data_IF_514566884205
#
_entry.id   IF_514566884205
#
_cell.length_a   1.000
_cell.length_b   1.000
_cell.length_c   1.000
_cell.angle_alpha   90.00
_cell.angle_beta   90.00
_cell.angle_gamma   90.00
#
_symmetry.space_group_name_H-M   'P 1'
#
loop_
_entity.id
_entity.type
_entity.pdbx_description
1 polymer ?
#
# COMPACT_ATOMS: atom_id res chain seq x y z
N UNK A 1 -1.24 1.49 8.14
CA UNK A 1 -0.97 2.79 8.57
C UNK A 1 0.52 1.90 10.10
N UNK A 2 1.72 2.28 9.35
CA UNK A 2 3.17 2.08 10.35
C UNK A 2 2.38 2.28 11.47
N UNK A 3 2.74 1.91 12.52
CA UNK A 3 2.87 1.59 13.92
C UNK A 3 4.29 1.90 14.78
N UNK A 4 5.40 1.67 14.18
CA UNK A 4 6.67 2.33 14.34
C UNK A 4 6.24 3.89 14.30
N UNK A 5 6.39 4.56 16.09
CA UNK A 5 6.00 5.88 16.26
C UNK A 5 7.03 7.14 15.66
N UNK A 6 7.57 6.77 15.04
CA UNK A 6 8.54 7.39 14.05
C UNK A 6 8.17 7.21 12.03
N UNK A 7 7.07 6.62 11.82
CA UNK A 7 6.92 6.62 10.01
C UNK A 7 7.01 7.94 9.54
N UNK A 8 6.96 8.27 9.37
CA UNK A 8 7.38 9.88 8.71
C UNK A 8 6.43 10.15 7.63
N UNK A 9 5.91 9.05 6.76
CA UNK A 9 5.72 8.65 5.84
C UNK A 9 3.85 7.93 6.02
N UNK A 10 2.70 9.03 5.80
CA UNK A 10 1.56 8.67 5.64
C UNK A 10 0.72 8.38 4.18
N UNK A 11 0.54 7.18 4.07
CA UNK A 11 -0.35 6.94 3.19
C UNK A 11 -1.73 7.46 2.57
N UNK A 12 -1.75 7.87 1.86
CA UNK A 12 -3.02 8.37 1.77
C UNK A 12 -3.88 7.33 1.44
N UNK A 13 -5.14 7.23 2.23
CA UNK A 13 -6.58 6.24 2.68
C UNK A 13 -7.36 5.90 1.20
N UNK A 14 -6.73 6.04 0.02
CA UNK A 14 -7.95 6.07 -1.14
C UNK A 14 -8.85 5.43 -1.10
N UNK A 15 -9.06 4.46 -0.67
CA UNK A 15 -10.67 3.54 -0.51
C UNK A 15 -11.54 4.54 -0.04
N UNK A 16 -10.98 5.20 1.19
CA UNK A 16 -11.91 5.81 2.46
C UNK A 16 -12.45 7.26 1.72
N UNK A 17 -11.28 7.51 0.93
CA UNK A 17 -11.24 8.85 0.27
C UNK A 17 -12.16 9.06 -0.92
N UNK A 18 -12.51 7.52 -1.37
CA UNK A 18 -13.49 7.35 -2.56
C UNK A 18 -14.71 7.14 -2.22
N UNK A 19 -14.81 6.37 -1.04
CA UNK A 19 -15.69 6.26 -0.05
C UNK A 19 -16.79 7.59 -0.05
N UNK A 20 -16.19 8.34 0.74
CA UNK A 20 -16.18 10.06 0.96
C UNK A 20 -16.70 10.83 -0.02
N UNK A 21 -15.79 10.78 -1.04
CA UNK A 21 -16.07 11.43 -2.63
C UNK A 21 -17.42 10.79 -3.27
N UNK A 22 -17.92 9.45 -3.14
CA UNK A 22 -19.31 8.83 -3.71
C UNK A 22 -19.90 9.47 -3.02
N UNK A 23 -19.77 9.36 -1.36
CA UNK A 23 -21.08 10.01 -0.73
C UNK A 23 -21.42 11.27 -0.74
N UNK A 24 -20.36 12.07 -0.95
CA UNK A 24 -20.91 13.61 -1.38
C UNK A 24 -21.33 13.83 -2.44
N UNK A 25 -20.85 13.43 -3.65
CA UNK A 25 -21.42 13.21 -4.97
C UNK A 25 -23.30 13.00 -4.93
N UNK A 26 -23.55 11.06 -4.22
CA UNK A 26 -24.50 10.61 -4.51
C UNK A 26 -25.47 10.60 -3.37
N UNK A 27 -25.37 11.64 -2.01
CA UNK A 27 -26.29 12.03 -1.48
C UNK A 27 -26.55 13.18 -0.49
N UNK A 28 -27.17 14.13 0.09
CA UNK A 28 -27.82 14.86 0.74
C UNK A 28 -26.52 14.93 2.08
N UNK A 29 -26.40 14.03 2.55
CA UNK A 29 -25.67 14.39 3.95
C UNK A 29 -24.54 15.07 3.74
N UNK A 30 -24.02 16.19 4.66
CA UNK A 30 -22.85 16.08 5.40
C UNK A 30 -21.95 15.24 5.53
N UNK A 31 -20.88 15.09 4.72
CA UNK A 31 -19.85 14.10 5.05
C UNK A 31 -18.68 15.38 5.50
N UNK A 32 -17.72 14.28 6.19
CA UNK A 32 -16.58 15.09 6.64
C UNK A 32 -15.37 14.03 6.59
N UNK A 33 -14.50 14.00 6.05
CA UNK A 33 -13.33 13.12 6.08
C UNK A 33 -11.83 13.66 6.90
N UNK A 34 -12.06 12.83 7.87
CA UNK A 34 -10.81 13.51 8.38
C UNK A 34 -9.76 12.69 8.80
N UNK A 35 -8.22 12.84 8.78
CA UNK A 35 -7.25 11.73 8.70
C UNK A 35 -6.43 12.19 9.74
N UNK A 36 -6.18 11.77 11.14
CA UNK A 36 -5.56 11.83 12.15
C UNK A 36 -4.07 11.67 12.19
N UNK A 37 -3.90 10.23 11.37
CA UNK A 37 -2.35 10.53 11.20
C UNK A 37 -1.77 11.12 10.28
N UNK A 38 -2.31 12.28 9.39
CA UNK A 38 -1.86 13.25 8.47
C UNK A 38 -1.51 14.37 9.39
N UNK A 39 -2.34 14.41 10.62
CA UNK A 39 -2.99 15.64 11.06
C UNK A 39 -1.83 15.33 12.39
N UNK A 40 -1.87 14.19 12.92
CA UNK A 40 -0.54 13.91 13.78
C UNK A 40 -1.54 13.74 15.41
N UNK A 41 -2.56 13.80 14.59
CA UNK A 41 -3.55 13.71 16.07
C UNK A 41 -3.49 12.92 17.12
N UNK A 42 -3.55 12.93 18.45
CA UNK A 42 -3.42 11.97 18.99
C UNK A 42 -5.11 11.66 19.41
N UNK A 43 -5.39 10.35 20.31
CA UNK A 43 -6.39 10.01 20.56
C UNK A 43 -7.47 11.00 21.02
N UNK A 44 -6.73 11.47 21.82
CA UNK A 44 -8.03 13.17 22.47
C UNK A 44 -8.01 13.81 21.84
N UNK A 45 -7.62 14.28 20.52
CA UNK A 45 -7.19 15.37 19.67
C UNK A 45 -8.67 14.65 18.96
N UNK A 46 -8.13 13.68 18.55
CA UNK A 46 -9.11 12.99 17.21
C UNK A 46 -10.53 12.86 17.79
N UNK A 47 -11.13 12.57 19.17
CA UNK A 47 -12.45 12.24 19.91
C UNK A 47 -12.79 14.03 19.63
N UNK A 48 -12.34 15.18 20.15
CA UNK A 48 -11.89 16.29 19.95
C UNK A 48 -12.72 16.92 18.41
N UNK A 49 -11.95 16.47 17.90
CA UNK A 49 -12.48 16.67 16.56
C UNK A 49 -13.85 16.31 15.93
N UNK A 50 -14.17 14.95 16.03
CA UNK A 50 -15.57 14.14 15.81
C UNK A 50 -16.29 14.46 16.24
N UNK A 51 -15.96 15.12 17.99
CA UNK A 51 -17.44 15.51 18.76
C UNK A 51 -17.42 17.18 17.86
N UNK A 52 -16.83 17.85 17.24
CA UNK A 52 -17.34 19.10 16.86
C UNK A 52 -18.06 18.83 15.38
N UNK A 53 -17.97 17.86 14.77
CA UNK A 53 -18.63 17.89 13.82
C UNK A 53 -20.21 17.08 14.76
N UNK A 54 -20.25 16.27 15.74
CA UNK A 54 -21.35 15.54 15.92
C UNK A 54 -21.68 14.35 14.86
N UNK A 55 -21.14 13.19 14.15
CA UNK A 55 -21.74 12.86 13.45
C UNK A 55 -22.96 11.65 13.64
N UNK A 56 -24.13 11.26 12.73
CA UNK A 56 -24.85 10.62 13.26
C UNK A 56 -24.20 9.21 12.31
N UNK A 57 -23.21 8.72 11.98
CA UNK A 57 -22.45 7.88 11.24
C UNK A 57 -21.34 8.28 11.35
N UNK A 58 -20.04 7.04 11.77
CA UNK A 58 -18.65 7.10 11.84
C UNK A 58 -18.55 5.76 10.87
N UNK A 59 -17.61 5.89 10.11
CA UNK A 59 -17.28 5.02 8.49
C UNK A 59 -15.52 4.58 9.09
N UNK A 60 -15.55 3.81 9.72
CA UNK A 60 -13.74 3.56 9.60
C UNK A 60 -13.44 1.69 8.81
N UNK A 61 -12.40 2.37 8.21
CA UNK A 61 -11.68 1.16 7.60
C UNK A 61 -10.25 0.85 8.38
N UNK A 62 -10.86 -0.38 8.72
CA UNK A 62 -9.78 -1.16 10.08
C UNK A 62 -8.96 -2.53 9.50
N UNK A 63 -7.79 -2.39 9.78
CA UNK A 63 -6.92 -3.84 9.47
C UNK A 63 -6.51 -3.93 10.71
N UNK A 64 -6.50 -5.34 10.53
CA UNK A 64 -6.58 -6.15 11.86
C UNK A 64 -5.34 -5.81 13.08
N UNK A 65 -4.44 -5.50 12.74
CA UNK A 65 -3.28 -4.84 13.44
C UNK A 65 -3.73 -3.54 14.85
N UNK A 66 -4.69 -2.71 13.87
CA UNK A 66 -4.92 -1.56 14.79
C UNK A 66 -6.66 -1.57 15.30
N UNK A 67 -7.52 -3.11 14.95
CA UNK A 67 -8.66 -3.33 15.18
C UNK A 67 -8.97 -3.25 16.80
N UNK A 68 -7.97 -3.07 17.56
CA UNK A 68 -8.55 -2.67 19.07
C UNK A 68 -7.84 -1.25 19.51
N UNK A 69 -7.44 -0.46 19.01
CA UNK A 69 -7.60 0.71 18.73
C UNK A 69 -8.77 1.70 17.98
N UNK A 70 -9.18 1.07 17.33
CA UNK A 70 -10.45 1.08 16.23
C UNK A 70 -11.51 1.05 16.92
N UNK A 71 -11.76 -0.01 17.73
CA UNK A 71 -12.71 -0.67 18.40
C UNK A 71 -13.08 0.02 19.99
N UNK A 72 -11.93 0.51 20.38
CA UNK A 72 -12.14 1.38 21.62
C UNK A 72 -12.64 2.88 21.26
N UNK A 73 -11.79 3.73 20.16
CA UNK A 73 -12.21 4.96 19.32
C UNK A 73 -13.99 4.74 19.28
N UNK A 74 -13.86 3.99 18.38
CA UNK A 74 -15.29 3.95 17.86
C UNK A 74 -16.76 3.53 18.75
N UNK A 75 -16.35 2.32 19.93
CA UNK A 75 -17.22 2.73 20.92
C UNK A 75 -17.17 3.85 22.06
N UNK A 76 -16.15 4.37 22.16
CA UNK A 76 -16.08 6.00 22.61
C UNK A 76 -17.12 6.82 22.02
N UNK A 77 -17.04 6.83 20.77
CA UNK A 77 -17.61 8.01 19.97
C UNK A 77 -19.24 7.14 20.58
N UNK A 78 -19.48 6.48 20.17
CA UNK A 78 -20.68 5.35 20.04
C UNK A 78 -21.28 6.25 21.37
N UNK A 79 -20.65 5.82 22.07
CA UNK A 79 -21.16 6.11 23.65
C UNK A 79 -21.30 7.57 24.91
N UNK A 80 -20.73 8.41 23.76
CA UNK A 80 -20.69 9.57 23.40
C UNK A 80 -21.73 10.55 23.03
N UNK A 81 -21.80 10.12 21.84
CA UNK A 81 -22.54 11.22 20.92
C UNK A 81 -23.93 10.18 20.24
N UNK A 82 -24.09 9.10 20.53
CA UNK A 82 -25.24 7.74 19.97
C UNK A 82 -24.89 7.44 18.39
N UNK A 83 -23.67 7.59 17.78
CA UNK A 83 -23.01 8.21 16.65
C UNK A 83 -23.28 6.42 16.14
N UNK A 84 -23.37 6.10 15.13
CA UNK A 84 -23.70 4.75 14.33
C UNK A 84 -22.71 4.47 13.78
N UNK A 85 -22.21 3.33 14.12
CA UNK A 85 -20.56 2.77 13.65
C UNK A 85 -20.95 1.85 12.58
N UNK A 86 -20.00 2.32 10.99
CA UNK A 86 -19.58 1.52 10.22
C UNK A 86 -18.37 1.06 9.73
N UNK A 87 -18.13 -0.29 9.99
CA UNK A 87 -16.68 -0.74 9.89
C UNK A 87 -16.40 -1.54 8.60
N UNK A 88 -15.61 -1.34 8.20
CA UNK A 88 -15.02 -2.32 6.85
C UNK A 88 -13.67 -2.11 6.95
N UNK A 89 -13.45 -2.65 5.68
CA UNK A 89 -11.72 -3.06 5.39
C UNK A 89 -11.28 -4.37 5.66
N UNK A 90 -10.28 -5.16 5.96
CA UNK A 90 -9.71 -6.29 5.71
C UNK A 90 -10.31 -7.11 7.07
N UNK A 91 -9.97 -6.62 8.16
CA UNK A 91 -10.43 -7.29 9.71
C UNK A 91 -11.60 -7.45 9.84
N UNK A 92 -12.64 -6.55 9.49
CA UNK A 92 -14.38 -6.35 9.57
C UNK A 92 -14.68 -7.54 8.56
N UNK A 93 -14.38 -7.47 7.36
CA UNK A 93 -14.44 -8.51 6.38
C UNK A 93 -13.81 -10.31 6.61
N UNK A 94 -13.04 -10.38 7.59
CA UNK A 94 -12.43 -11.66 8.17
C UNK A 94 -12.98 -12.13 9.57
N UNK A 95 -13.68 -11.07 10.49
CA UNK A 95 -14.18 -12.02 11.54
C UNK A 95 -15.50 -11.02 11.40
N UNK A 96 -16.24 -11.19 11.00
CA UNK A 96 -17.12 -10.22 10.95
C UNK A 96 -18.62 -10.13 11.99
N UNK A 97 -18.44 -11.56 12.96
CA UNK A 97 -19.24 -12.12 13.92
C UNK A 97 -18.82 -11.06 15.10
N UNK A 98 -17.18 -11.52 15.41
CA UNK A 98 -16.31 -10.13 16.33
C UNK A 98 -16.76 -8.97 16.12
N UNK A 99 -16.98 -8.52 15.20
CA UNK A 99 -16.85 -6.64 14.90
C UNK A 99 -18.42 -6.16 15.01
N UNK A 100 -19.43 -7.19 14.48
CA UNK A 100 -21.09 -7.41 14.82
C UNK A 100 -21.21 -6.87 16.09
N UNK A 101 -20.29 -7.61 17.14
CA UNK A 101 -20.80 -7.54 18.93
C UNK A 101 -20.89 -5.86 19.02
N UNK A 102 -20.16 -5.21 18.18
CA UNK A 102 -19.90 -3.74 19.01
C UNK A 102 -20.62 -2.69 17.64
N UNK A 103 -19.74 -3.21 16.47
CA UNK A 103 -20.59 -2.37 15.13
C UNK A 103 -21.63 -2.12 14.95
N UNK A 104 -22.77 -1.17 14.55
CA UNK A 104 -23.84 -0.95 13.88
C UNK A 104 -24.10 -1.72 12.30
N UNK A 105 -23.13 -1.42 11.66
CA UNK A 105 -23.10 -2.23 10.54
C UNK A 105 -21.86 -2.43 10.40
N UNK A 106 -21.27 -3.72 9.95
CA UNK A 106 -20.11 -4.19 9.36
C UNK A 106 -20.32 -5.19 8.09
N UNK A 107 -19.30 -3.86 7.00
CA UNK A 107 -19.40 -4.04 5.96
C UNK A 107 -17.98 -4.85 5.25
N UNK A 108 -18.40 -5.80 4.15
CA UNK A 108 -17.34 -6.72 3.55
C UNK A 108 -16.98 -6.12 2.41
N UNK A 109 -15.43 -6.49 2.10
CA UNK A 109 -14.67 -6.38 1.00
C UNK A 109 -14.88 -5.10 0.42
N UNK A 110 -15.37 -4.75 -0.57
CA UNK A 110 -15.20 -3.37 -1.41
C UNK A 110 -16.81 -2.88 -0.50
N UNK A 111 -15.98 -1.53 -0.03
CA UNK A 111 -17.25 -1.00 0.81
C UNK A 111 -17.99 0.24 0.44
N UNK A 112 -17.69 0.40 -0.33
CA UNK A 112 -18.05 2.32 -1.11
C UNK A 112 -19.77 1.94 -1.29
N UNK A 113 -19.68 0.85 -2.26
CA UNK A 113 -21.27 1.37 -2.53
C UNK A 113 -22.18 0.68 -1.40
N UNK A 114 -21.53 -0.52 -0.73
CA UNK A 114 -22.85 -0.74 0.60
C UNK A 114 -22.54 0.42 1.52
N UNK A 115 -21.54 1.11 1.99
CA UNK A 115 -22.02 2.38 2.63
C UNK A 115 -22.81 2.63 2.06
N UNK A 116 -23.04 3.12 0.73
CA UNK A 116 -23.62 4.41 -0.22
C UNK A 116 -25.61 3.68 0.19
N UNK A 117 -25.14 2.37 0.08
CA UNK A 117 -26.83 1.82 0.29
C UNK A 117 -27.38 2.05 2.00
N UNK A 118 -26.00 1.95 2.85
CA UNK A 118 -26.93 2.11 4.06
C UNK A 118 -27.00 3.63 4.13
N UNK A 119 -26.55 4.50 3.84
CA UNK A 119 -26.93 5.80 4.15
C UNK A 119 -27.59 6.18 2.91
N UNK A 120 -28.25 5.86 2.23
CA UNK A 120 -29.56 5.88 1.02
C UNK A 120 -30.82 5.28 2.44
N UNK A 121 -30.82 4.41 3.04
CA UNK A 121 -31.80 3.59 3.48
C UNK A 121 -32.10 2.75 3.16
N UNK A 122 -31.77 2.01 2.45
CA UNK A 122 -32.02 0.85 1.69
C UNK A 122 -31.88 -0.81 2.98
N UNK A 123 -32.72 -1.08 2.47
CA UNK A 123 -33.54 -2.34 3.62
C UNK A 123 -32.11 -3.01 3.37
N UNK A 124 -31.51 -3.42 4.84
CA UNK A 124 -30.37 -3.86 5.12
C UNK A 124 -30.10 -5.19 4.97
N UNK A 125 -31.61 -6.38 4.62
CA UNK A 125 -31.19 -7.27 4.64
C UNK A 125 -31.09 -7.81 2.87
N UNK A 126 -31.48 -6.71 2.26
CA UNK A 126 -30.89 -6.48 0.46
C UNK A 126 -29.43 -5.90 0.54
N UNK A 127 -29.20 -5.53 1.43
CA UNK A 127 -27.44 -4.87 0.89
C UNK A 127 -26.71 -6.06 0.98
N UNK A 128 -26.30 -6.96 -0.22
CA UNK A 128 -25.26 -7.29 -0.48
C UNK A 128 -23.64 -6.92 -0.03
N UNK A 129 -23.43 -7.98 0.59
CA UNK A 129 -21.54 -7.23 1.25
C UNK A 129 -21.52 -6.67 2.60
N UNK A 130 -23.10 -6.27 3.39
CA UNK A 130 -23.39 -6.20 4.68
C UNK A 130 -23.72 -7.61 5.57
N UNK A 131 -23.02 -7.58 6.40
CA UNK A 131 -23.20 -8.74 7.88
C UNK A 131 -24.52 -8.82 8.04
N UNK A 132 -25.34 -9.74 8.40
CA UNK A 132 -24.55 -10.93 8.15
C UNK A 132 -24.88 -11.55 6.66
N UNK A 133 -25.71 -10.38 5.58
CA UNK A 133 -25.64 -10.91 3.94
C UNK A 133 -24.60 -11.25 3.11
N UNK A 134 -23.87 -12.24 3.30
CA UNK A 134 -22.65 -12.36 3.04
C UNK A 134 -22.39 -12.57 1.46
N UNK A 135 -23.26 -12.30 0.81
CA UNK A 135 -23.57 -12.33 -0.96
C UNK A 135 -22.31 -11.62 -1.50
N UNK A 136 -21.78 -11.90 -2.20
CA UNK A 136 -20.67 -11.14 -3.22
C UNK A 136 -21.62 -9.99 -3.95
N UNK A 137 -21.08 -8.70 -3.53
CA UNK A 137 -21.67 -7.50 -4.47
C UNK A 137 -20.35 -7.72 -6.21
N UNK A 138 -21.58 -7.48 -6.88
CA UNK A 138 -20.32 -7.63 -8.27
C UNK A 138 -19.00 -5.79 -7.66
N UNK A 139 -17.96 -6.52 -8.18
CA UNK A 139 -16.66 -5.27 -8.32
C UNK A 139 -17.42 -4.00 -8.90
N UNK A 140 -16.75 -2.89 -8.17
CA UNK A 140 -16.62 -1.67 -8.39
C UNK A 140 -16.48 -1.17 -9.74
N UNK A 141 -17.49 -0.36 -10.90
CA UNK A 141 -16.61 -0.03 -11.83
C UNK A 141 -15.89 0.94 -11.25
N UNK A 142 -14.54 0.96 -11.77
CA UNK A 142 -13.81 2.06 -11.12
C UNK A 142 -13.46 2.75 -12.51
N UNK A 143 -14.45 3.15 -13.29
CA UNK A 143 -14.54 4.15 -14.29
C UNK A 143 -15.88 5.18 -14.48
N UNK A 144 -16.18 4.55 -13.34
CA UNK A 144 -17.48 5.68 -12.71
C UNK A 144 -17.54 6.35 -11.26
N UNK A 145 -16.11 5.85 -10.70
CA UNK A 145 -16.02 6.60 -9.31
C UNK A 145 -15.68 8.35 -10.19
N UNK A 146 -16.00 9.10 -8.93
CA UNK A 146 -15.57 10.56 -8.87
C UNK A 146 -14.05 10.15 -8.21
N UNK A 147 -13.55 11.64 -8.33
CA UNK A 147 -12.00 11.89 -7.78
C UNK A 147 -11.74 11.55 -6.85
N UNK A 148 -10.93 11.32 -5.74
CA UNK A 148 -10.81 10.49 -4.61
C UNK A 148 -10.88 11.90 -3.58
N UNK A 149 -11.30 12.15 -2.71
CA UNK A 149 -11.28 13.34 -1.57
C UNK A 149 -9.67 13.94 -1.77
N UNK A 150 -10.27 15.59 -2.16
CA UNK A 150 -9.14 16.62 -1.80
C UNK A 150 -9.57 17.63 -1.31
N UNK A 151 -10.78 17.62 -0.76
CA UNK A 151 -11.61 18.97 -0.60
C UNK A 151 -11.44 18.94 1.30
N UNK A 152 -11.49 18.26 2.10
CA UNK A 152 -11.36 17.88 3.55
C UNK A 152 -9.73 17.76 3.51
N UNK A 153 -9.32 17.04 3.16
CA UNK A 153 -7.56 17.02 3.52
C UNK A 153 -6.95 17.38 1.81
N UNK A 154 -5.88 17.56 1.92
CA UNK A 154 -4.94 17.73 0.96
C UNK A 154 -4.01 17.14 0.52
N UNK A 155 -4.29 16.46 -0.87
CA UNK A 155 -3.57 15.08 -1.28
C UNK A 155 -1.87 15.32 -1.42
N UNK A 156 -1.72 16.73 -1.30
CA UNK A 156 -0.21 16.87 -1.95
C UNK A 156 0.01 17.07 -0.34
N UNK A 157 -0.46 16.87 0.70
CA UNK A 157 0.08 16.92 2.11
C UNK A 157 0.73 15.31 2.28
N UNK A 158 0.44 14.31 1.87
CA UNK A 158 1.05 12.91 1.84
C UNK A 158 2.09 12.79 0.96
N UNK A 159 2.76 13.69 -0.06
CA UNK A 159 3.53 14.34 -0.77
C UNK A 159 4.83 14.19 0.07
N UNK A 160 5.77 13.36 0.01
CA UNK A 160 7.00 13.96 1.05
C UNK A 160 8.59 13.41 0.05
N UNK A 161 9.17 14.71 -0.64
CA UNK A 161 10.23 14.66 -1.01
C UNK A 161 11.57 13.70 -0.56
N UNK A 162 12.06 12.43 -1.27
CA UNK A 162 13.29 12.00 -0.43
C UNK A 162 12.78 11.01 0.37
N UNK A 163 11.51 10.78 0.87
CA UNK A 163 10.79 9.75 2.06
C UNK A 163 9.95 8.57 1.19
N UNK A 164 9.77 7.22 1.69
CA UNK A 164 11.43 6.27 1.92
C UNK A 164 11.93 6.54 0.56
N UNK A 165 11.68 6.42 -0.66
CA UNK A 165 11.66 6.03 -1.73
C UNK A 165 11.23 6.79 -3.11
N UNK A 166 10.62 8.15 -2.62
CA UNK A 166 10.15 8.84 -3.40
C UNK A 166 11.63 9.98 -3.66
N UNK A 167 11.69 10.86 -4.71
CA UNK A 167 12.59 11.65 -5.26
C UNK A 167 12.05 12.79 -5.29
N UNK A 168 10.92 13.05 -5.44
CA UNK A 168 10.04 14.30 -6.31
C UNK A 168 8.68 14.44 -5.01
N UNK A 169 8.23 15.58 -5.04
CA UNK A 169 6.95 15.82 -4.54
C UNK A 169 5.87 14.98 -5.52
N UNK A 170 5.37 13.81 -4.80
CA UNK A 170 4.75 13.17 -6.21
C UNK A 170 3.30 13.30 -4.67
N UNK A 171 1.88 13.19 -5.56
CA UNK A 171 0.95 12.88 -4.66
C UNK A 171 0.36 11.26 -5.61
N UNK A 172 -0.36 10.75 -4.56
CA UNK A 172 -0.34 9.20 -4.90
C UNK A 172 -1.79 8.97 -5.53
N UNK A 173 -1.63 8.13 -6.72
CA UNK A 173 -3.02 8.13 -7.43
C UNK A 173 -3.11 6.63 -8.29
N UNK A 174 -4.22 6.18 -8.81
CA UNK A 174 -4.41 4.69 -8.80
C UNK A 174 -5.25 4.47 -9.95
N UNK A 175 -4.46 3.91 -11.13
CA UNK A 175 -4.47 4.28 -12.77
C UNK A 175 -5.33 2.58 -12.94
N UNK A 176 -5.32 2.00 -11.56
CA UNK A 176 -6.18 0.22 -11.85
C UNK A 176 -6.45 -0.14 -9.88
N UNK A 177 -7.27 -0.41 -9.94
CA UNK A 177 -7.82 -1.61 -8.91
C UNK A 177 -7.89 -3.05 -8.87
N UNK A 178 -7.21 -4.23 -7.59
CA UNK A 178 -7.26 -5.44 -7.55
C UNK A 178 -5.62 -5.90 -8.57
N UNK A 179 -5.87 -7.14 -8.35
CA UNK A 179 -4.38 -7.53 -9.05
C UNK A 179 -5.04 -8.94 -9.59
N UNK A 180 -4.11 -9.05 -10.78
CA UNK A 180 -4.70 -10.51 -11.99
C UNK A 180 -4.17 -11.60 -11.06
N UNK A 181 -3.52 -11.50 -9.72
CA UNK A 181 -2.54 -12.68 -8.85
C UNK A 181 -3.45 -13.13 -7.56
N UNK A 182 -2.88 -14.72 -7.32
CA UNK A 182 -3.66 -14.88 -6.12
C UNK A 182 -2.65 -14.77 -5.16
N UNK A 183 -1.18 -14.56 -4.89
CA UNK A 183 -0.53 -15.31 -4.28
C UNK A 183 -1.27 -15.26 -2.53
N UNK A 184 -0.43 -16.31 -2.11
CA UNK A 184 -1.35 -17.02 -0.79
C UNK A 184 -1.25 -15.83 0.55
N UNK A 185 -0.28 -15.41 0.46
CA UNK A 185 0.06 -13.86 1.91
C UNK A 185 -1.09 -13.00 1.44
N UNK A 186 -1.33 -12.77 0.37
CA UNK A 186 -1.83 -11.13 -0.22
C UNK A 186 -3.55 -11.04 0.05
N UNK A 187 -4.02 -10.00 0.91
CA UNK A 187 -4.86 -9.34 1.48
C UNK A 187 -5.90 -9.11 0.50
N UNK A 188 -5.41 -8.27 -0.83
CA UNK A 188 -5.85 -8.01 -1.98
C UNK A 188 -6.86 -9.22 -2.31
N UNK A 189 -6.00 -10.15 -3.43
CA UNK A 189 -6.54 -10.99 -3.64
C UNK A 189 -7.81 -12.41 -2.71
N UNK A 190 -7.32 -12.58 -1.77
CA UNK A 190 -8.08 -13.34 -0.87
C UNK A 190 -8.99 -12.72 -0.36
N UNK A 191 -8.54 -11.21 0.25
CA UNK A 191 -9.68 -10.85 1.25
C UNK A 191 -10.70 -9.59 0.51
N UNK A 192 -9.74 -8.69 0.65
CA UNK A 192 -10.26 -7.44 -0.28
C UNK A 192 -11.53 -7.51 -1.86
N UNK A 193 -10.85 -8.38 -1.95
CA UNK A 193 -11.43 -8.55 -3.80
C UNK A 193 -12.04 -10.13 -3.73
N UNK A 194 -11.04 -11.04 -3.01
CA UNK A 194 -11.24 -12.89 -3.26
C UNK A 194 -11.33 -13.35 -4.31
N UNK A 195 -10.21 -12.90 -4.97
CA UNK A 195 -9.98 -13.54 -6.27
C UNK A 195 -9.19 -12.66 -7.07
N UNK A 196 -8.24 -12.88 -7.90
CA UNK A 196 -7.80 -12.27 -9.14
C UNK A 196 -8.90 -11.27 -9.54
N UNK A 197 -8.68 -10.33 -10.03
CA UNK A 197 -9.43 -9.35 -10.16
C UNK A 197 -8.97 -7.97 -10.40
N UNK A 198 -8.05 -7.59 -11.66
CA UNK A 198 -7.53 -6.83 -12.05
C UNK A 198 -8.24 -5.74 -12.68
N UNK A 199 -8.67 -4.33 -12.38
CA UNK A 199 -9.72 -3.29 -13.39
C UNK A 199 -8.83 -2.24 -13.75
N UNK A 200 -8.43 -1.29 -14.83
CA UNK A 200 -8.15 -0.46 -14.88
C UNK A 200 -9.16 0.54 -15.37
N UNK A 201 -9.03 1.71 -14.82
CA UNK A 201 -9.35 2.67 -15.50
C UNK A 201 -8.78 3.22 -17.22
N UNK A 202 -9.79 3.97 -17.57
CA UNK A 202 -10.18 4.29 -19.14
C UNK A 202 -8.36 5.47 -18.86
N UNK A 203 -7.54 4.77 -19.81
CA UNK A 203 -6.89 5.73 -19.78
C UNK A 203 -6.64 7.51 -19.85
N UNK A 204 -8.02 7.92 -20.75
CA UNK A 204 -8.63 9.35 -20.51
C UNK A 204 -9.01 9.55 -18.87
N UNK A 205 -9.63 9.04 -18.69
CA UNK A 205 -10.12 8.89 -16.84
C UNK A 205 -8.33 9.70 -16.05
N UNK A 206 -7.74 8.33 -15.97
CA UNK A 206 -6.51 8.68 -15.60
C UNK A 206 -5.94 10.11 -15.85
N UNK A 207 -5.45 10.49 -17.41
CA UNK A 207 -5.31 11.71 -17.88
C UNK A 207 -6.24 12.48 -16.93
N UNK A 208 -7.30 12.68 -17.22
CA UNK A 208 -8.16 13.52 -16.90
C UNK A 208 -7.78 14.04 -14.99
N UNK A 209 -7.60 13.09 -14.06
CA UNK A 209 -6.97 13.14 -12.97
C UNK A 209 -5.60 14.05 -12.86
N UNK A 210 -4.56 13.31 -13.31
CA UNK A 210 -3.71 13.78 -13.83
C UNK A 210 -3.67 15.39 -14.24
N UNK A 211 -4.35 15.67 -14.84
CA UNK A 211 -4.38 17.74 -15.07
C UNK A 211 -4.99 18.26 -14.36
N UNK A 212 -6.57 17.53 -13.42
CA UNK A 212 -6.89 18.19 -12.62
C UNK A 212 -5.39 18.44 -11.50
N UNK A 213 -4.91 16.97 -11.26
CA UNK A 213 -4.10 17.44 -10.07
C UNK A 213 -2.75 18.18 -10.45
N UNK A 214 -2.20 18.49 -11.37
CA UNK A 214 -1.94 19.81 -11.66
C UNK A 214 -1.63 20.76 -11.73
N UNK A 215 -3.36 21.59 -12.56
CA UNK A 215 -4.05 22.48 -12.33
C UNK A 215 -4.30 23.11 -11.02
N UNK A 216 -4.51 21.80 -9.70
CA UNK A 216 -4.69 22.44 -8.45
C UNK A 216 -3.49 22.47 -7.38
N UNK A 217 -2.61 21.99 -8.17
CA UNK A 217 -1.07 21.59 -7.14
C UNK A 217 -0.07 21.82 -8.03
N UNK A 218 0.56 23.21 -8.75
CA UNK A 218 1.18 23.68 -9.63
C UNK A 218 2.82 23.21 -8.80
N UNK A 219 3.08 23.29 -8.37
CA UNK A 219 4.24 22.82 -7.41
C UNK A 219 4.67 21.27 -7.26
N UNK A 220 3.94 20.41 -8.41
CA UNK A 220 3.49 18.84 -8.27
C UNK A 220 4.85 18.71 -8.93
N UNK A 221 5.46 17.14 -8.76
CA UNK A 221 6.50 17.08 -9.33
C UNK A 221 6.11 15.86 -10.36
N UNK A 222 5.38 14.73 -9.72
CA UNK A 222 5.49 13.52 -10.02
C UNK A 222 4.13 12.73 -9.80
N UNK A 223 3.83 11.60 -10.13
CA UNK A 223 2.94 10.71 -9.38
C UNK A 223 3.35 9.55 -8.91
N UNK A 224 2.87 8.89 -7.81
CA UNK A 224 3.17 7.73 -7.41
C UNK A 224 1.98 6.38 -7.81
N UNK A 225 1.98 6.13 -8.87
CA UNK A 225 0.94 5.00 -8.39
C UNK A 225 0.77 3.79 -7.59
N UNK A 226 0.28 4.19 -6.45
CA UNK A 226 0.11 3.25 -5.43
C UNK A 226 -0.43 2.11 -4.90
N UNK A 227 -0.87 1.71 -6.39
CA UNK A 227 -1.68 0.54 -6.28
C UNK A 227 -1.59 -1.23 -6.59
N UNK A 228 -1.75 -2.47 -6.60
CA UNK A 228 -1.72 -3.06 -6.00
C UNK A 228 -0.84 -3.58 -7.20
N UNK A 229 -1.11 -3.30 -8.23
CA UNK A 229 -0.36 -3.98 -9.82
C UNK A 229 -0.68 -2.64 -10.91
N UNK A 230 0.25 -2.01 -11.14
CA UNK A 230 0.17 -1.32 -12.39
C UNK A 230 0.34 -1.86 -13.58
N UNK A 231 1.03 -2.53 -13.56
CA UNK A 231 1.45 -3.69 -15.35
C UNK A 231 0.83 -4.70 -15.11
N UNK A 232 -0.98 -4.92 -14.98
CA UNK A 232 -1.21 -5.91 -15.18
C UNK A 232 -1.63 -6.48 -16.03
N UNK A 233 -1.65 -5.29 -17.28
CA UNK A 233 -1.52 -6.02 -18.65
C UNK A 233 -1.08 -4.67 -19.43
N UNK A 234 0.11 -5.19 -20.61
CA UNK A 234 1.16 -5.25 -21.82
C UNK A 234 0.52 -4.14 -22.34
N UNK A 235 -1.07 -4.29 -22.83
CA UNK A 235 -1.61 -3.62 -23.73
C UNK A 235 -2.26 -2.34 -22.75
N UNK A 236 -2.08 -2.33 -21.71
CA UNK A 236 -2.99 -1.27 -21.33
C UNK A 236 -1.58 -0.04 -20.89
N UNK A 237 -0.89 -0.80 -20.52
CA UNK A 237 0.64 0.11 -19.65
C UNK A 237 0.36 1.10 -21.41
N UNK A 238 1.04 0.26 -22.59
CA UNK A 238 1.21 1.09 -23.81
C UNK A 238 0.19 2.13 -24.64
N UNK A 239 -0.99 1.81 -23.91
CA UNK A 239 -2.23 2.24 -24.15
C UNK A 239 -1.77 3.73 -23.29
N UNK A 240 -1.67 3.85 -21.85
CA UNK A 240 -1.87 4.72 -20.72
C UNK A 240 -0.31 5.46 -20.93
N UNK A 241 0.51 5.35 -21.53
CA UNK A 241 1.75 5.87 -21.51
C UNK A 241 2.06 6.57 -22.63
N UNK A 242 1.32 5.96 -23.48
CA UNK A 242 0.74 7.07 -24.88
C UNK A 242 -0.05 8.33 -24.99
N UNK A 243 -1.24 7.74 -24.09
CA UNK A 243 -1.98 8.58 -23.46
C UNK A 243 -1.11 10.19 -22.77
N UNK A 244 -0.51 9.63 -21.64
CA UNK A 244 0.15 10.60 -20.55
C UNK A 244 1.24 11.77 -21.53
N UNK A 245 1.79 10.72 -22.74
CA UNK A 245 2.36 11.85 -24.15
C UNK A 245 1.51 12.86 -24.67
N UNK A 246 0.64 12.04 -25.20
CA UNK A 246 -0.12 12.98 -25.84
C UNK A 246 -0.57 14.28 -25.51
N UNK A 247 -1.17 14.03 -23.71
CA UNK A 247 -1.37 15.28 -22.96
C UNK A 247 -0.45 16.12 -22.76
N UNK A 248 0.55 16.14 -23.02
CA UNK A 248 1.79 16.67 -22.40
C UNK A 248 2.30 16.47 -20.75
N UNK A 249 2.24 15.07 -20.35
CA UNK A 249 2.41 14.50 -18.95
C UNK A 249 3.30 14.13 -18.56
N UNK A 250 4.21 13.94 -19.73
CA UNK A 250 5.46 13.34 -19.59
C UNK A 250 6.90 13.91 -18.94
N UNK A 251 6.35 14.90 -18.68
CA UNK A 251 7.11 16.02 -18.02
C UNK A 251 7.07 15.96 -16.37
N UNK A 252 5.83 15.16 -15.72
CA UNK A 252 6.04 14.98 -14.17
C UNK A 252 6.67 13.16 -14.61
N UNK A 253 6.95 13.27 -13.00
CA UNK A 253 7.83 11.84 -12.58
C UNK A 253 6.87 10.59 -12.32
N UNK A 254 6.96 9.69 -12.62
CA UNK A 254 6.03 8.45 -12.41
C UNK A 254 6.49 7.43 -11.35
N UNK A 255 6.27 7.07 -10.18
CA UNK A 255 6.74 6.04 -9.22
C UNK A 255 5.52 5.16 -9.17
N UNK A 256 5.80 3.38 -9.76
CA UNK A 256 5.05 2.83 -10.34
C UNK A 256 5.29 1.36 -8.94
N UNK A 257 4.13 0.96 -8.23
CA UNK A 257 3.80 -0.51 -8.20
C UNK A 257 4.12 -1.74 -8.91
N UNK A 258 5.00 -2.86 -9.60
CA UNK A 258 4.64 -3.73 -10.34
C UNK A 258 4.78 -4.96 -10.22
N UNK A 259 4.33 -5.68 -11.11
CA UNK A 259 5.00 -7.30 -11.11
C UNK A 259 5.82 -7.53 -12.40
N UNK A 260 6.66 -8.11 -12.21
CA UNK A 260 7.57 -8.69 -13.14
C UNK A 260 7.27 -9.18 -14.33
N UNK A 261 5.82 -9.63 -14.13
CA UNK A 261 5.20 -10.24 -15.49
C UNK A 261 3.69 -9.22 -15.60
N UNK A 262 3.27 -9.30 -16.99
CA UNK A 262 3.85 -9.32 -18.18
C UNK A 262 4.88 -7.68 -18.44
N UNK A 263 5.72 -7.62 -17.88
CA UNK A 263 7.17 -6.45 -17.78
C UNK A 263 7.58 -7.38 -19.41
N UNK A 264 8.21 -6.53 -20.09
CA UNK A 264 9.11 -6.48 -21.14
C UNK A 264 10.54 -5.64 -21.69
N UNK A 265 10.88 -5.14 -22.51
CA UNK A 265 11.96 -4.10 -22.50
C UNK A 265 10.80 -2.68 -23.57
N UNK A 266 9.83 -3.21 -24.58
CA UNK A 266 8.89 -2.51 -24.90
C UNK A 266 8.26 -1.93 -23.85
N UNK A 267 7.47 -2.83 -22.82
CA UNK A 267 7.32 -2.09 -21.88
C UNK A 267 7.71 -0.81 -21.18
N UNK A 268 9.38 -1.29 -20.33
CA UNK A 268 10.33 -0.51 -20.36
C UNK A 268 10.19 0.84 -20.56
N UNK A 269 10.36 0.81 -22.29
CA UNK A 269 11.18 1.84 -23.01
C UNK A 269 9.61 2.80 -23.28
N UNK A 270 8.71 2.17 -23.07
CA UNK A 270 7.44 2.91 -23.43
C UNK A 270 6.99 3.93 -21.72
N UNK A 271 7.08 3.19 -20.66
CA UNK A 271 7.27 3.75 -19.53
C UNK A 271 8.17 4.81 -19.60
N UNK A 272 9.24 4.76 -19.87
CA UNK A 272 10.92 5.85 -19.71
C UNK A 272 10.27 6.75 -20.98
N UNK A 273 9.46 6.69 -21.63
CA UNK A 273 9.41 8.04 -22.79
C UNK A 273 8.13 8.50 -22.23
N UNK A 274 7.09 7.94 -20.84
CA UNK A 274 6.07 9.10 -20.67
C UNK A 274 6.58 9.57 -19.18
N UNK A 275 8.07 9.62 -18.73
CA UNK A 275 7.87 9.94 -17.45
C UNK A 275 8.26 9.33 -16.46
N UNK A 276 7.90 8.03 -16.59
CA UNK A 276 8.21 7.38 -15.37
C UNK A 276 9.70 6.87 -15.06
N UNK A 277 10.39 6.97 -13.35
CA UNK A 277 11.78 7.16 -13.12
C UNK A 277 12.06 6.01 -11.86
N UNK A 278 10.66 5.48 -11.61
CA UNK A 278 11.34 4.20 -10.51
C UNK A 278 10.03 3.28 -10.40
N UNK A 279 10.34 2.14 -10.87
CA UNK A 279 9.66 0.80 -11.09
C UNK A 279 9.84 -0.15 -9.43
N UNK A 280 8.56 -0.13 -8.98
CA UNK A 280 8.88 -0.75 -7.76
C UNK A 280 8.35 -1.90 -7.95
N UNK A 281 8.88 -3.42 -7.85
CA UNK A 281 8.88 -4.90 -8.14
C UNK A 281 8.72 -5.70 -7.38
N UNK A 282 7.51 -6.51 -6.70
CA UNK A 282 7.15 -7.31 -5.91
C UNK A 282 8.45 -8.51 -6.52
N UNK A 283 9.31 -8.54 -5.85
CA UNK A 283 10.63 -9.84 -5.94
C UNK A 283 9.82 -10.98 -5.12
N UNK A 284 9.63 -10.72 -3.96
CA UNK A 284 9.39 -11.51 -2.80
C UNK A 284 10.87 -12.38 -2.08
N UNK A 285 10.89 -13.54 -3.40
CA UNK A 285 11.88 -14.04 -2.86
C UNK A 285 12.93 -14.96 -4.20
N UNK A 286 14.24 -15.24 -4.46
CA UNK A 286 14.97 -15.73 -4.75
C UNK A 286 14.88 -17.20 -4.79
N UNK A 287 14.11 -17.93 -3.53
CA UNK A 287 13.96 -19.38 -3.47
C UNK A 287 12.81 -19.88 -4.34
N UNK A 288 12.89 -21.19 -4.84
CA UNK A 288 12.21 -21.54 -5.82
C UNK A 288 10.86 -22.21 -5.66
N UNK A 289 11.16 -23.13 -4.07
CA UNK A 289 10.63 -23.58 -2.90
C UNK A 289 9.00 -22.51 -2.17
N UNK A 290 10.01 -21.68 -2.10
CA UNK A 290 8.91 -20.44 -1.02
C UNK A 290 8.46 -19.44 -2.58
N UNK A 291 8.53 -19.50 -3.79
CA UNK A 291 8.23 -18.85 -4.69
C UNK A 291 6.80 -20.15 -5.06
N UNK A 292 7.14 -21.26 -5.19
CA UNK A 292 6.13 -22.34 -5.21
C UNK A 292 5.08 -22.20 -4.11
N UNK A 293 5.67 -21.91 -2.61
CA UNK A 293 4.61 -21.72 -1.76
C UNK A 293 4.00 -20.63 -1.33
N UNK A 294 4.37 -19.85 -1.91
CA UNK A 294 3.79 -18.29 -2.11
C UNK A 294 2.99 -18.41 -2.94
N UNK A 295 2.87 -19.41 -4.14
CA UNK A 295 1.71 -19.03 -5.43
C UNK A 295 2.56 -18.14 -5.97
N UNK A 296 3.88 -17.91 -6.25
CA UNK A 296 4.39 -16.56 -6.89
C UNK A 296 3.78 -16.44 -8.33
N UNK A 297 3.84 -17.76 -8.95
CA UNK A 297 3.19 -18.24 -10.25
C UNK A 297 4.34 -17.89 -11.02
N UNK A 298 4.04 -17.34 -12.56
CA UNK A 298 4.69 -16.25 -14.01
C UNK A 298 5.71 -15.55 -13.34
N UNK A 299 5.67 -14.65 -12.30
CA UNK A 299 6.06 -13.85 -11.51
C UNK A 299 7.81 -14.22 -11.24
N UNK A 300 7.68 -15.46 -10.61
CA UNK A 300 9.05 -15.83 -10.64
C UNK A 300 9.81 -16.26 -11.73
N UNK A 301 10.86 -15.68 -12.12
CA UNK A 301 11.78 -15.64 -12.94
C UNK A 301 13.39 -14.76 -12.72
N UNK A 302 14.04 -15.25 -12.02
CA UNK A 302 15.18 -14.67 -11.58
C UNK A 302 16.15 -14.21 -12.65
N UNK A 303 16.65 -14.78 -13.24
CA UNK A 303 17.16 -14.57 -14.57
C UNK A 303 16.43 -13.17 -15.20
N UNK A 304 15.09 -13.58 -15.83
CA UNK A 304 14.47 -12.63 -16.29
C UNK A 304 14.78 -11.35 -15.61
N UNK A 305 14.33 -11.27 -14.49
CA UNK A 305 14.35 -10.11 -13.28
C UNK A 305 15.18 -9.43 -13.83
N UNK A 306 16.74 -9.98 -13.72
CA UNK A 306 18.20 -8.98 -13.98
C UNK A 306 18.06 -8.15 -15.25
N UNK A 307 17.61 -9.26 -16.31
CA UNK A 307 17.96 -9.02 -17.62
C UNK A 307 16.98 -7.55 -17.87
N UNK A 308 15.86 -7.34 -17.39
CA UNK A 308 14.94 -6.49 -17.03
C UNK A 308 15.40 -5.20 -16.51
N UNK A 309 15.60 -5.66 -15.21
CA UNK A 309 16.65 -4.62 -14.09
C UNK A 309 17.60 -3.87 -14.80
N UNK A 310 18.74 -4.35 -15.71
CA UNK A 310 20.00 -4.43 -16.86
C UNK A 310 19.20 -3.63 -18.21
N UNK A 311 18.37 -3.89 -18.49
CA UNK A 311 17.49 -3.32 -19.63
C UNK A 311 17.01 -2.00 -19.02
N UNK A 312 15.71 -1.55 -17.86
CA UNK A 312 15.56 -0.65 -17.66
C UNK A 312 16.76 0.83 -16.80
N UNK A 313 17.84 -0.10 -16.29
CA UNK A 313 18.93 0.67 -15.78
C UNK A 313 19.64 2.06 -16.62
N UNK A 314 20.03 0.87 -17.65
CA UNK A 314 20.85 1.37 -18.97
C UNK A 314 20.00 2.48 -19.59
N UNK A 315 18.70 2.72 -19.73
CA UNK A 315 17.85 3.55 -20.17
C UNK A 315 17.43 4.55 -18.83
N UNK A 316 18.04 4.43 -17.86
CA UNK A 316 17.98 5.41 -16.78
C UNK A 316 16.29 5.41 -16.05
N UNK A 317 15.70 4.16 -15.99
CA UNK A 317 14.78 3.72 -14.63
C UNK A 317 15.86 3.45 -13.36
N UNK A 318 15.22 3.50 -12.91
CA UNK A 318 15.07 2.95 -11.11
C UNK A 318 14.32 1.95 -10.74
N UNK A 319 14.92 0.72 -10.04
CA UNK A 319 14.11 -0.17 -9.39
C UNK A 319 14.39 -0.34 -8.07
N UNK A 320 13.35 -0.17 -7.40
CA UNK A 320 12.68 -0.67 -5.87
C UNK A 320 12.40 -1.90 -5.82
N UNK A 321 12.95 -2.63 -5.04
CA UNK A 321 12.59 -4.40 -4.69
C UNK A 321 11.59 -4.35 -3.27
N UNK A 322 10.90 -5.37 -3.44
CA UNK A 322 10.16 -5.57 -2.43
C UNK A 322 10.78 -7.18 -2.02
N UNK A 323 11.11 -7.72 -0.56
CA UNK A 323 11.64 -8.42 -0.59
C UNK A 323 10.68 -9.54 0.89
N UNK A 324 10.37 -10.29 0.76
CA UNK A 324 9.67 -11.18 1.93
C UNK A 324 10.63 -12.52 2.53
N UNK A 325 10.98 -12.29 3.94
CA UNK A 325 11.36 -13.26 4.51
C UNK A 325 10.46 -14.50 4.95
N UNK A 326 10.61 -15.79 5.07
CA UNK A 326 10.05 -16.69 6.11
C UNK A 326 8.84 -16.98 5.35
N UNK A 327 8.75 -16.55 4.10
CA UNK A 327 7.09 -17.06 3.23
C UNK A 327 6.84 -18.26 3.74
N UNK A 328 5.47 -18.63 3.29
CA UNK A 328 5.57 -19.76 2.83
C UNK A 328 5.87 -20.92 2.23
N UNK A 329 6.75 -22.00 2.78
CA UNK A 329 7.09 -22.99 1.50
C UNK A 329 8.94 -22.62 1.71
N UNK A 330 8.88 -21.40 2.53
CA UNK A 330 10.82 -20.46 2.79
C UNK A 330 11.29 -21.65 3.50
N UNK A 331 12.43 -21.47 3.65
CA UNK A 331 13.61 -22.31 4.21
C UNK A 331 14.50 -21.49 4.26
N UNK A 332 15.30 -22.10 5.16
CA UNK A 332 16.70 -21.30 5.19
C UNK A 332 17.74 -21.17 4.40
N UNK A 333 17.63 -22.05 3.27
CA UNK A 333 18.16 -21.94 1.83
C UNK A 333 17.47 -20.96 0.84
N UNK A 334 16.27 -20.83 1.24
CA UNK A 334 15.65 -19.87 -0.06
C UNK A 334 15.54 -18.34 0.34
N UNK A 335 15.70 -18.25 2.12
CA UNK A 335 16.58 -16.67 1.81
C UNK A 335 17.44 -16.43 2.33
N UNK A 336 18.18 -17.14 2.46
CA UNK A 336 19.86 -17.43 1.83
C UNK A 336 19.67 -16.81 0.00
N UNK A 337 19.20 -17.43 -0.51
CA UNK A 337 19.35 -17.40 -1.58
C UNK A 337 18.63 -16.01 -2.18
N UNK A 338 17.86 -15.39 -1.21
CA UNK A 338 17.21 -13.95 -1.54
C UNK A 338 18.35 -12.66 -1.05
N UNK A 339 19.02 -13.09 0.34
CA UNK A 339 19.85 -12.16 0.66
C UNK A 339 20.91 -12.19 -0.25
N UNK A 340 21.71 -13.68 -1.21
CA UNK A 340 22.86 -13.12 -2.27
C UNK A 340 22.04 -12.45 -3.39
N UNK A 341 20.80 -13.20 -3.64
CA UNK A 341 20.30 -11.93 -4.88
C UNK A 341 19.91 -10.33 -4.58
N UNK A 342 19.89 -10.29 -3.34
CA UNK A 342 19.44 -8.53 -3.24
C UNK A 342 21.50 -8.37 -3.16
N UNK A 343 22.76 -8.69 -2.79
CA UNK A 343 23.83 -8.49 -2.84
C UNK A 343 24.55 -8.03 -4.55
N UNK A 344 24.13 -9.12 -5.15
CA UNK A 344 23.85 -9.14 -6.53
C UNK A 344 23.26 -7.93 -7.27
N UNK A 345 22.20 -7.80 -6.35
CA UNK A 345 21.63 -6.09 -7.61
C UNK A 345 22.27 -5.25 -7.11
N UNK A 346 22.84 -5.31 -6.04
CA UNK A 346 23.39 -4.23 -4.96
C UNK A 346 24.59 -3.66 -6.02
N UNK A 347 25.30 -4.96 -5.93
CA UNK A 347 26.78 -4.79 -6.29
C UNK A 347 26.72 -4.35 -7.93
N UNK A 348 25.52 -4.78 -8.61
CA UNK A 348 25.80 -4.46 -9.74
C UNK A 348 24.95 -2.89 -10.36
N UNK A 349 24.66 -2.51 -9.22
CA UNK A 349 23.55 -1.21 -9.20
C UNK A 349 22.87 -1.34 -10.33
N UNK A 350 21.64 -1.99 -9.89
CA UNK A 350 20.44 -2.66 -10.68
C UNK A 350 19.11 -2.14 -9.96
N UNK A 351 19.86 -2.35 -8.36
CA UNK A 351 19.27 -2.19 -7.18
C UNK A 351 18.56 -0.58 -6.60
N UNK A 352 18.18 0.29 -6.50
CA UNK A 352 18.28 1.55 -6.00
C UNK A 352 18.25 1.65 -4.69
N UNK A 353 16.39 1.17 -4.51
CA UNK A 353 16.30 0.65 -3.17
C UNK A 353 15.47 -0.38 -2.71
N UNK A 354 14.93 -0.67 -1.71
CA UNK A 354 14.39 -2.14 -1.57
C UNK A 354 13.91 -1.58 -0.02
N UNK A 355 12.60 -2.98 0.02
CA UNK A 355 11.69 -3.43 1.22
C UNK A 355 12.11 -4.62 1.99
N UNK A 356 11.86 -4.70 2.87
CA UNK A 356 12.15 -5.92 3.71
C UNK A 356 10.79 -6.11 4.17
N UNK A 357 10.08 -6.92 4.38
CA UNK A 357 9.06 -7.97 5.25
C UNK A 357 9.43 -9.75 5.68
N UNK A 358 8.91 -9.56 7.17
CA UNK A 358 8.74 -10.83 7.26
C UNK A 358 7.31 -11.34 6.91
N UNK A 359 7.24 -12.07 6.80
CA UNK A 359 6.05 -12.89 5.56
C UNK A 359 4.95 -13.17 6.76
N UNK A 360 4.16 -12.01 7.35
CA UNK A 360 3.24 -12.39 8.23
C UNK A 360 1.57 -12.88 8.01
N UNK A 361 1.24 -14.05 8.00
CA UNK A 361 0.34 -14.44 7.56
C UNK A 361 -1.16 -14.20 7.65
N UNK A 362 -1.66 -13.19 7.13
CA UNK A 362 -2.45 -12.38 7.09
C UNK A 362 -4.03 -12.80 7.58
N UNK A 363 -4.95 -12.73 8.45
CA UNK A 363 -6.50 -13.82 8.86
C UNK A 363 -6.82 -13.36 7.71
N UNK A 364 -7.68 -14.73 7.23
CA UNK A 364 -8.57 -15.09 6.39
C UNK A 364 -7.68 -15.35 4.49
N UNK A 365 -6.45 -15.22 4.73
CA UNK A 365 -5.39 -15.79 3.59
C UNK A 365 -5.28 -17.40 4.04
N UNK A 366 -5.07 -17.91 2.70
CA UNK A 366 -4.68 -19.22 2.48
C UNK A 366 -3.30 -19.15 3.18
N UNK A 367 -2.18 -18.69 3.47
CA UNK A 367 -1.32 -18.99 4.29
C UNK A 367 -1.21 -18.41 5.79
N UNK A 368 -2.72 -18.19 6.20
CA UNK A 368 -2.95 -18.18 7.78
C UNK A 368 -3.51 -18.87 8.17
N UNK A 369 -4.76 -19.64 7.29
CA UNK A 369 -5.50 -20.49 7.70
C UNK A 369 -4.47 -22.05 7.61
N UNK A 370 -4.02 -22.24 6.79
CA UNK A 370 -2.91 -23.30 6.80
C UNK A 370 -2.01 -23.34 7.88
N UNK A 371 -1.07 -22.27 8.48
CA UNK A 371 -0.19 -22.47 9.49
C UNK A 371 -1.13 -22.22 10.88
N UNK A 372 -2.29 -22.05 10.78
CA UNK A 372 -3.55 -22.19 12.10
C UNK A 372 -4.04 -23.80 11.85
N UNK A 373 -4.25 -24.22 10.62
CA UNK A 373 -4.58 -25.62 10.74
C UNK A 373 -3.60 -26.41 11.52
N UNK A 374 -2.32 -26.06 10.79
CA UNK A 374 -0.93 -26.90 11.88
C UNK A 374 -0.32 -26.50 12.51
N UNK A 375 -1.07 -25.50 13.37
CA UNK A 375 -0.23 -24.91 14.75
C UNK A 375 0.76 -24.94 14.57
N UNK A 376 1.37 -24.09 13.82
CA UNK A 376 2.34 -23.08 13.21
C UNK A 376 2.30 -22.14 13.51
N UNK A 377 1.36 -21.00 13.94
CA UNK A 377 0.92 -19.80 14.60
C UNK A 377 1.51 -20.09 15.74
N UNK A 378 2.82 -19.17 16.45
CA UNK A 378 2.93 -19.38 18.03
C UNK A 378 2.70 -18.13 18.78
N UNK A 379 2.13 -17.14 17.50
CA UNK A 379 1.37 -15.77 18.52
C UNK A 379 0.41 -15.12 17.92
N UNK A 380 -0.76 -14.74 18.50
CA UNK A 380 -1.83 -14.37 17.98
C UNK A 380 -2.25 -13.03 18.60
N UNK A 381 -1.17 -12.24 19.13
CA UNK A 381 -1.46 -10.55 19.49
C UNK A 381 -1.14 -9.81 18.45
N UNK A 382 -3.03 -9.45 17.47
CA UNK A 382 -2.79 -8.85 16.52
C UNK A 382 -1.86 -7.42 15.94
N UNK A 383 -1.22 -7.13 17.00
CA UNK A 383 0.08 -5.89 17.39
C UNK A 383 1.05 -6.68 16.80
N UNK A 384 1.79 -7.72 16.69
CA UNK A 384 2.73 -8.85 16.21
C UNK A 384 2.43 -8.65 14.90
N UNK A 385 1.61 -8.31 14.16
CA UNK A 385 1.43 -8.73 13.05
C UNK A 385 1.65 -7.92 11.67
N UNK A 386 3.45 -7.19 12.32
CA UNK A 386 3.36 -6.07 11.58
C UNK A 386 4.45 -6.57 10.32
N UNK A 387 4.73 -7.40 10.16
CA UNK A 387 5.61 -7.76 8.63
C UNK A 387 7.37 -6.97 9.02
N UNK A 388 7.25 -6.74 10.17
CA UNK A 388 9.18 -6.08 10.37
C UNK A 388 9.44 -6.79 12.02
N UNK A 389 9.35 -6.86 13.17
CA UNK A 389 9.67 -6.77 13.84
C UNK A 389 9.10 -8.23 14.76
N UNK A 390 8.04 -8.79 14.36
CA UNK A 390 7.79 -10.47 15.18
C UNK A 390 7.83 -10.95 13.74
N UNK A 391 8.19 -12.37 14.10
CA UNK A 391 8.14 -13.66 13.30
C UNK A 391 7.02 -14.51 13.80
N UNK A 392 5.66 -14.07 13.82
CA UNK A 392 4.24 -14.64 14.03
C UNK A 392 4.03 -16.66 14.07
N UNK A 393 4.96 -17.29 12.80
CA UNK A 393 4.77 -18.44 12.53
C UNK A 393 6.27 -19.26 12.94
N UNK A 394 5.97 -20.53 13.37
CA UNK A 394 6.85 -21.10 13.74
C UNK A 394 7.25 -22.60 12.97
N UNK A 395 7.54 -23.18 12.48
CA UNK A 395 7.78 -24.36 11.61
C UNK A 395 8.63 -25.03 11.87
N UNK A 396 8.23 -26.25 12.29
CA UNK A 396 9.82 -27.47 12.65
C UNK A 396 10.91 -26.98 11.60
N UNK A 397 10.49 -26.88 10.48
CA UNK A 397 11.77 -27.26 9.17
C UNK A 397 12.44 -26.10 9.09
N UNK A 398 11.64 -24.99 9.39
CA UNK A 398 11.92 -23.45 9.31
C UNK A 398 11.70 -22.88 10.53
N UNK A 399 12.44 -22.59 11.74
CA UNK A 399 12.01 -22.00 13.00
C UNK A 399 12.12 -20.30 12.79
N UNK A 400 11.32 -19.96 13.65
CA UNK A 400 10.86 -18.52 13.84
C UNK A 400 12.21 -17.72 14.42
N UNK A 401 12.88 -17.95 14.69
CA UNK A 401 14.35 -17.56 15.41
C UNK A 401 15.40 -17.52 13.80
N UNK A 402 15.39 -18.32 13.16
CA UNK A 402 16.00 -18.77 11.87
C UNK A 402 15.70 -17.49 10.81
N UNK A 403 14.37 -17.45 10.82
CA UNK A 403 13.63 -16.30 10.18
C UNK A 403 14.08 -14.95 10.78
N UNK A 404 14.27 -14.75 11.40
CA UNK A 404 14.68 -13.60 12.44
C UNK A 404 16.08 -13.31 11.92
N UNK A 405 17.11 -14.66 11.95
CA UNK A 405 18.17 -14.38 12.18
C UNK A 405 18.88 -14.13 10.12
N UNK A 406 18.05 -14.58 9.06
CA UNK A 406 17.98 -13.88 7.84
C UNK A 406 17.22 -12.50 7.53
N UNK A 407 16.55 -12.34 8.09
CA UNK A 407 15.73 -10.86 7.77
C UNK A 407 16.57 -9.67 8.34
N UNK A 408 17.48 -9.89 9.69
CA UNK A 408 18.30 -9.35 10.22
C UNK A 408 19.28 -9.05 9.62
N UNK A 409 19.75 -10.18 9.35
CA UNK A 409 20.88 -10.18 7.93
C UNK A 409 20.82 -9.53 6.78
N UNK A 410 19.31 -9.11 6.44
CA UNK A 410 18.96 -8.40 5.32
C UNK A 410 18.85 -7.13 5.56
N UNK A 411 18.50 -7.02 6.53
CA UNK A 411 18.66 -5.45 7.48
C UNK A 411 19.76 -4.85 7.41
N UNK A 412 20.88 -5.65 8.04
CA UNK A 412 22.41 -4.85 7.14
C UNK A 412 22.70 -4.85 5.88
N UNK A 413 22.16 -5.56 5.03
CA UNK A 413 22.12 -5.22 3.42
C UNK A 413 21.58 -3.94 3.49
N UNK A 414 20.56 -3.50 3.93
CA UNK A 414 19.48 -2.61 3.67
C UNK A 414 20.65 -1.05 4.18
N UNK A 415 20.70 -1.18 5.32
CA UNK A 415 21.69 0.11 5.96
C UNK A 415 22.99 0.02 5.10
N UNK A 416 23.53 -1.04 4.49
CA UNK A 416 24.99 -0.46 3.74
C UNK A 416 24.29 -0.07 2.27
N UNK A 417 23.39 -0.71 1.68
CA UNK A 417 23.02 -0.20 0.18
C UNK A 417 22.40 1.47 0.77
N UNK A 418 21.48 1.88 1.91
CA UNK A 418 21.11 2.93 2.12
C UNK A 418 21.89 4.14 2.38
N UNK A 419 22.64 3.39 3.03
CA UNK A 419 24.06 4.44 3.36
C UNK A 419 25.00 5.05 2.09
N UNK A 420 25.20 4.05 1.42
CA UNK A 420 26.29 4.23 0.14
C UNK A 420 25.04 5.66 -0.86
N UNK A 421 24.23 5.31 -1.11
CA UNK A 421 23.16 6.34 -1.74
C UNK A 421 23.08 7.28 -1.11
N UNK A 422 22.56 7.30 -0.01
CA UNK A 422 22.12 8.52 0.54
C UNK A 422 23.27 9.68 0.75
N UNK A 423 24.28 9.25 0.79
CA UNK A 423 25.58 10.02 0.98
C UNK A 423 25.69 10.70 -0.71
N UNK A 424 25.49 10.18 -1.94
CA UNK A 424 25.51 10.86 -3.26
C UNK A 424 24.03 11.32 -3.42
N UNK A 425 23.16 11.04 -3.25
CA UNK A 425 21.77 11.70 -3.42
C UNK A 425 21.38 13.49 -2.19
N UNK A 426 22.31 12.71 -1.02
CA UNK A 426 22.64 14.10 -0.05
C UNK A 426 23.12 15.11 -0.89
N UNK A 427 24.22 14.71 -1.40
CA UNK A 427 25.17 15.47 -1.90
C UNK A 427 24.31 16.26 -3.06
N UNK A 428 23.28 16.03 -3.70
CA UNK A 428 23.20 16.49 -5.01
C UNK A 428 21.70 17.19 -4.49
N UNK A 429 21.01 16.77 -3.67
CA UNK A 429 19.67 17.33 -3.18
C UNK A 429 20.24 18.35 -2.19
N UNK A 430 21.36 18.28 -1.85
CA UNK A 430 21.14 19.42 -0.80
C UNK A 430 21.95 20.69 -1.50
N UNK A 431 22.33 20.26 -2.58
CA UNK A 431 21.85 21.63 -3.88
C UNK A 431 20.39 22.28 -3.99
N UNK A 432 19.22 21.33 -4.56
CA UNK A 432 17.98 21.78 -4.29
C UNK A 432 17.41 22.08 -3.33
N UNK A 433 17.56 21.88 -2.20
CA UNK A 433 17.16 21.79 -0.75
C UNK A 433 17.67 23.18 -0.69
N UNK A 434 18.72 24.11 -0.44
CA UNK A 434 19.15 25.27 -0.16
C UNK A 434 18.14 26.20 -1.23
N UNK A 435 17.16 25.72 -2.28
CA UNK A 435 16.71 26.71 -2.66
C UNK A 435 15.30 26.83 -2.24
N UNK A 436 15.05 26.04 -1.79
CA UNK A 436 13.51 25.62 -0.27
C UNK A 436 13.61 26.13 0.33
N UNK A 437 13.69 27.99 0.91
CA UNK A 437 13.31 28.12 2.12
C UNK A 437 12.41 28.10 3.23
N UNK A 438 11.99 26.66 3.30
CA UNK A 438 10.92 25.99 4.47
C UNK A 438 11.95 25.49 5.78
N UNK A 439 12.62 25.91 6.82
CA UNK A 439 13.39 25.37 7.38
C UNK A 439 12.87 24.66 8.38
N UNK A 440 11.74 23.65 8.32
CA UNK A 440 11.17 22.86 8.93
C UNK A 440 11.78 21.15 8.28
N UNK A 441 12.02 21.22 7.14
CA UNK A 441 12.32 20.29 6.54
C UNK A 441 14.01 19.50 7.22
N UNK A 442 14.65 20.59 7.39
CA UNK A 442 16.28 20.70 7.84
C UNK A 442 16.27 19.82 8.95
N UNK A 443 15.61 20.70 9.85
CA UNK A 443 15.12 19.96 11.44
C UNK A 443 14.93 18.41 11.57
N UNK A 444 14.07 17.85 10.61
CA UNK A 444 13.91 16.34 10.46
C UNK A 444 15.12 15.31 10.38
N UNK A 445 16.22 16.17 9.38
CA UNK A 445 17.21 15.69 9.18
C UNK A 445 18.09 15.22 9.69
N UNK A 446 17.99 16.17 10.41
CA UNK A 446 19.61 16.36 11.38
C UNK A 446 19.34 15.52 12.43
N UNK A 447 17.96 15.37 13.21
CA UNK A 447 17.68 14.08 14.03
C UNK A 447 18.11 12.92 13.90
N UNK A 448 17.86 12.74 12.78
CA UNK A 448 18.23 10.95 12.15
C UNK A 448 19.61 10.90 12.37
N UNK A 449 20.70 11.91 11.96
CA UNK A 449 22.18 11.93 11.74
C UNK A 449 22.22 11.46 12.77
N UNK A 450 21.84 12.24 14.39
CA UNK A 450 22.27 11.94 15.65
C UNK A 450 22.09 10.29 15.79
N UNK A 451 20.92 9.87 15.83
CA UNK A 451 20.64 8.68 15.98
C UNK A 451 21.17 7.46 15.69
N UNK A 452 22.03 7.50 13.98
CA UNK A 452 23.26 6.82 13.41
C UNK A 452 24.65 6.57 14.11
N UNK A 453 25.13 7.82 14.90
CA UNK A 453 26.12 7.92 15.27
C UNK A 453 26.52 7.83 16.84
N UNK A 454 25.09 7.53 17.50
CA UNK A 454 25.04 7.61 19.13
C UNK A 454 24.88 5.58 19.04
#
# INVERSE_FOLDING_TARGET
NSTKDHSIFTYYPWQLAYCSSILKRDTDHKVKFFDGCLEKWNHDAFVEKVSEFAPDYLIMDCATRTIDADSRFGKEIKRRFGTKLIFCGPHPTTFPEEVSEYADYVVLREYEMVVLDILQGKDTNDIMGLWPNTNIRPPLDVNNLPLPEDEDVSRLDYGMPGEPSSEYLEIQAYASRGCPLSCTFCVCGNISYQRPNWRPRNPENVVYELQTLKAKYPQLEGIFFDEEVHNGSKKYILELTKAIRENGLDNLKYDVMCGQWPMDEEVLDSMKSAGYYMIRLGIETAGEHAAKGMELQKKFNVPRLKELMLHGTNIGLKFYGTFTFGGEGSTDDCDKKTLDLIRELLDRELLWRFQLSISTPQPGTPFFNRMEEQGHLKDLDWKHFDGGNHVVVNRPEYPAEKIMENFREAEKLYELGFNHRYKQTAQDNFKSVKLRQDGEILLFRSSRMKQIND
#
